data_IF_906949336866
#
_entry.id   IF_906949336866
#
_cell.length_a   1.000
_cell.length_b   1.000
_cell.length_c   1.000
_cell.angle_alpha   90.00
_cell.angle_beta   90.00
_cell.angle_gamma   90.00
#
_symmetry.space_group_name_H-M   'P 1'
#
loop_
_entity.id
_entity.type
_entity.pdbx_description
1 polymer ?
#
# COMPACT_ATOMS: atom_id res chain seq x y z
N UNK A 1 -5.52 8.49 -15.92
CA UNK A 1 -6.41 7.96 -15.11
C UNK A 1 -6.49 6.62 -14.34
N UNK A 2 -6.10 6.57 -13.12
CA UNK A 2 -5.52 5.95 -11.62
C UNK A 2 -6.71 5.31 -11.60
N UNK A 3 -6.94 3.78 -11.74
CA UNK A 3 -8.21 3.04 -10.62
C UNK A 3 -8.17 2.37 -8.87
N UNK A 4 -8.64 2.99 -8.44
CA UNK A 4 -8.61 3.13 -7.25
C UNK A 4 -9.71 1.83 -5.96
N UNK A 5 -9.59 0.53 -7.07
CA UNK A 5 -10.40 -0.44 -6.34
C UNK A 5 -9.72 -0.71 -5.15
N UNK A 6 -9.01 -0.90 -4.37
CA UNK A 6 -8.19 -0.84 -3.19
C UNK A 6 -9.29 -0.88 -1.97
N UNK A 7 -9.59 0.23 -2.05
CA UNK A 7 -10.55 0.64 -0.35
C UNK A 7 -10.02 1.21 0.82
N UNK A 8 -8.54 1.07 0.33
CA UNK A 8 -7.56 1.93 1.35
C UNK A 8 -6.39 2.64 0.60
N UNK A 9 -6.06 3.45 0.91
CA UNK A 9 -4.99 4.48 0.59
C UNK A 9 -3.60 3.57 -0.05
N UNK A 10 -3.12 3.26 1.05
CA UNK A 10 -2.27 2.34 0.61
C UNK A 10 -2.22 1.01 0.29
N UNK A 11 -3.64 0.32 -0.04
CA UNK A 11 -3.71 -0.72 -1.38
C UNK A 11 -3.92 -0.10 -2.81
N UNK A 12 -4.51 1.07 -3.23
CA UNK A 12 -4.92 1.93 -3.88
C UNK A 12 -3.20 2.57 -4.55
N UNK A 13 -2.53 2.90 -3.42
CA UNK A 13 -1.02 3.25 -3.96
C UNK A 13 -0.37 1.90 -4.91
N UNK A 14 -0.26 1.18 -3.97
CA UNK A 14 0.47 -0.15 -4.34
C UNK A 14 -0.12 -0.79 -5.71
N UNK A 15 -1.05 -0.88 -5.84
CA UNK A 15 -2.37 -0.76 -7.47
C UNK A 15 -1.79 0.05 -8.29
N UNK A 16 -1.04 0.86 -8.25
CA UNK A 16 -0.12 1.31 -9.35
C UNK A 16 0.69 0.26 -10.28
N UNK A 17 0.61 -0.49 -9.95
CA UNK A 17 0.84 -1.67 -11.13
C UNK A 17 -0.04 -2.40 -11.31
N UNK A 18 0.04 -2.96 -12.92
CA UNK A 18 -1.45 -3.79 -13.58
C UNK A 18 -0.20 -5.20 -13.62
N UNK A 19 -1.00 -6.06 -14.30
CA UNK A 19 -0.58 -6.98 -14.57
C UNK A 19 0.70 -7.81 -13.89
N UNK A 20 1.04 -7.70 -12.62
CA UNK A 20 1.98 -7.94 -11.35
C UNK A 20 2.23 -9.19 -11.68
N UNK A 21 1.71 -10.16 -11.87
CA UNK A 21 1.98 -11.81 -11.89
C UNK A 21 2.63 -12.02 -13.32
N UNK A 22 2.49 -11.07 -14.13
CA UNK A 22 2.92 -11.46 -15.95
C UNK A 22 4.67 -11.13 -15.86
N UNK A 23 5.30 -11.80 -16.83
CA UNK A 23 6.93 -11.32 -17.42
C UNK A 23 6.73 -9.80 -17.83
N UNK A 24 5.22 -9.12 -17.81
CA UNK A 24 5.57 -7.42 -18.49
C UNK A 24 4.55 -7.00 -17.16
N UNK A 25 5.05 -7.15 -16.34
CA UNK A 25 4.13 -5.78 -15.14
C UNK A 25 3.75 -4.22 -15.66
N UNK A 26 2.83 -3.73 -15.62
CA UNK A 26 2.68 -2.42 -16.52
C UNK A 26 2.51 -1.34 -15.21
N UNK A 27 3.88 -0.94 -14.89
CA UNK A 27 4.47 0.66 -14.43
C UNK A 27 3.59 1.95 -14.90
N UNK A 28 2.84 1.90 -13.70
CA UNK A 28 1.64 3.50 -14.10
C UNK A 28 2.36 4.46 -13.23
N UNK A 29 3.54 4.69 -12.48
CA UNK A 29 4.37 6.02 -11.83
C UNK A 29 5.73 5.72 -12.69
N UNK A 30 5.87 5.82 -13.95
CA UNK A 30 6.88 6.26 -14.71
C UNK A 30 7.71 7.41 -15.03
N UNK A 31 6.91 8.81 -13.78
CA UNK A 31 7.30 10.15 -13.40
C UNK A 31 7.01 10.04 -12.23
N UNK A 32 7.99 11.64 -11.75
CA UNK A 32 7.41 12.69 -10.52
C UNK A 32 5.76 13.06 -10.59
N UNK A 33 5.85 13.25 -12.19
CA UNK A 33 4.37 13.87 -12.28
C UNK A 33 3.28 13.03 -12.80
N UNK A 34 3.38 11.59 -12.75
CA UNK A 34 2.72 10.59 -12.33
C UNK A 34 2.08 10.66 -11.31
N UNK A 35 3.52 10.64 -10.09
CA UNK A 35 2.90 10.29 -8.62
C UNK A 35 2.26 11.66 -7.93
N UNK A 36 2.51 12.68 -8.28
CA UNK A 36 1.82 13.70 -8.39
C UNK A 36 0.35 13.42 -8.47
N UNK A 37 -0.61 13.41 -9.78
CA UNK A 37 -1.39 13.30 -10.47
C UNK A 37 -2.19 11.96 -9.83
N UNK A 38 -1.25 10.77 -9.35
CA UNK A 38 -2.06 9.76 -8.26
C UNK A 38 -2.83 10.41 -7.41
N UNK A 39 -1.64 11.23 -6.73
CA UNK A 39 -2.13 12.06 -5.17
C UNK A 39 -2.82 12.69 -5.38
N UNK A 40 -3.60 13.46 -6.50
CA UNK A 40 -4.34 14.57 -6.57
C UNK A 40 -5.49 13.77 -6.68
N UNK A 41 -5.60 12.32 -7.95
CA UNK A 41 -7.23 11.81 -7.67
C UNK A 41 -7.22 11.01 -6.67
N UNK A 42 -6.34 10.61 -5.74
CA UNK A 42 -6.78 10.04 -4.30
C UNK A 42 -6.59 10.88 -3.22
N UNK A 43 -7.01 12.22 -3.59
CA UNK A 43 -7.65 13.51 -2.89
C UNK A 43 -6.48 13.71 -1.60
N UNK A 44 -5.27 13.64 -2.03
CA UNK A 44 -4.05 13.81 -1.03
C UNK A 44 -3.09 15.41 -1.24
N UNK A 45 -3.80 15.92 -2.47
CA UNK A 45 -3.32 17.18 -2.67
C UNK A 45 -4.34 18.10 -3.52
N UNK A 46 -4.50 19.44 -3.16
CA UNK A 46 -5.35 20.08 -4.14
C UNK A 46 -4.71 20.61 -4.94
N UNK A 47 -5.37 21.39 -5.61
CA UNK A 47 -4.65 21.87 -7.37
C UNK A 47 -3.49 22.79 -6.96
N UNK A 48 -3.91 23.47 -5.74
CA UNK A 48 -2.50 24.48 -5.59
C UNK A 48 -1.41 23.73 -5.05
N UNK A 49 -1.41 22.75 -4.58
CA UNK A 49 -0.22 22.35 -4.00
C UNK A 49 -0.23 21.11 -5.13
N UNK A 50 -0.48 20.65 -6.28
CA UNK A 50 -0.47 19.87 -7.06
C UNK A 50 0.74 21.03 -8.25
N UNK A 51 0.10 22.12 -8.51
CA UNK A 51 1.27 23.15 -8.98
C UNK A 51 2.17 23.40 -8.34
N UNK A 52 2.33 23.77 -6.62
CA UNK A 52 3.95 23.80 -6.15
C UNK A 52 4.50 22.65 -6.39
N UNK A 53 4.08 21.14 -6.06
CA UNK A 53 5.17 19.88 -5.96
C UNK A 53 4.94 20.02 -8.10
N UNK A 54 5.37 20.40 -8.65
CA UNK A 54 5.52 20.41 -9.61
C UNK A 54 6.38 21.13 -10.26
N UNK A 55 6.17 22.28 -9.97
CA UNK A 55 6.87 23.46 -9.66
C UNK A 55 7.98 23.28 -8.80
N UNK A 56 8.18 22.67 -7.93
CA UNK A 56 9.37 22.19 -7.21
C UNK A 56 10.12 20.77 -7.32
N UNK A 57 9.74 20.59 -8.35
CA UNK A 57 10.22 18.99 -9.35
C UNK A 57 10.78 19.97 -10.09
N UNK A 58 10.20 20.71 -10.91
CA UNK A 58 10.85 21.26 -11.85
C UNK A 58 12.23 21.92 -11.54
N UNK A 59 12.24 22.78 -10.04
CA UNK A 59 13.29 23.91 -9.59
C UNK A 59 14.55 22.11 -8.95
N UNK A 60 14.21 21.40 -8.77
CA UNK A 60 14.96 19.96 -7.79
C UNK A 60 14.59 18.95 -8.48
N UNK A 61 14.70 18.59 -10.15
CA UNK A 61 14.92 17.30 -10.67
C UNK A 61 15.30 16.05 -10.20
N UNK A 62 16.54 16.10 -9.85
CA UNK A 62 17.67 15.17 -8.85
C UNK A 62 16.55 14.81 -7.83
N UNK A 63 16.20 15.31 -6.72
CA UNK A 63 15.21 15.07 -5.37
C UNK A 63 14.47 14.62 -6.12
N UNK A 64 13.04 15.23 -7.15
CA UNK A 64 11.92 14.31 -7.59
C UNK A 64 12.23 13.39 -7.95
N UNK A 65 13.52 13.04 -8.25
CA UNK A 65 13.51 11.31 -8.99
C UNK A 65 13.75 10.45 -7.92
N UNK A 66 14.94 11.20 -6.85
CA UNK A 66 14.84 10.20 -5.83
C UNK A 66 13.47 10.01 -4.71
N UNK A 67 12.56 11.06 -4.97
CA UNK A 67 11.38 10.66 -3.94
C UNK A 67 10.43 10.16 -5.38
N UNK A 68 10.66 9.83 -6.23
CA UNK A 68 9.96 8.87 -7.33
C UNK A 68 10.38 7.56 -6.83
N UNK A 69 12.08 7.49 -6.71
CA UNK A 69 12.70 6.02 -6.65
C UNK A 69 12.31 5.37 -5.17
N UNK A 70 11.61 6.19 -4.10
CA UNK A 70 11.91 5.96 -2.62
C UNK A 70 10.38 6.16 -2.72
N UNK A 71 9.21 6.33 -3.47
CA UNK A 71 7.77 5.56 -3.63
C UNK A 71 7.60 4.56 -4.19
N UNK A 72 8.21 4.15 -5.33
CA UNK A 72 8.51 2.68 -5.58
C UNK A 72 9.00 1.85 -4.83
N UNK A 73 10.06 1.68 -4.06
CA UNK A 73 10.65 1.20 -3.21
C UNK A 73 9.39 0.96 -2.11
N UNK A 74 8.84 1.57 -1.49
CA UNK A 74 7.80 2.00 -0.50
C UNK A 74 6.66 1.43 -1.22
N UNK A 75 6.44 1.50 -2.34
CA UNK A 75 5.13 1.11 -2.79
C UNK A 75 5.20 -0.49 -2.84
N UNK A 76 6.75 -0.80 -3.20
CA UNK A 76 6.35 -2.78 -3.57
C UNK A 76 6.75 -3.08 -2.28
N UNK A 77 7.28 -2.80 -1.06
CA UNK A 77 7.49 -2.75 -0.01
C UNK A 77 5.82 -3.40 0.89
N UNK A 78 4.95 -2.37 0.48
CA UNK A 78 3.50 -2.63 1.29
C UNK A 78 2.70 -3.41 0.32
N UNK A 79 3.03 -3.34 -1.53
CA UNK A 79 2.32 -4.30 -1.90
C UNK A 79 2.96 -6.19 -1.60
N UNK A 80 4.26 -6.67 -1.09
CA UNK A 80 4.80 -7.57 -0.45
C UNK A 80 4.45 -8.14 1.10
N UNK A 81 4.30 -6.88 1.72
CA UNK A 81 3.72 -6.98 3.14
C UNK A 81 2.04 -7.63 2.98
N UNK A 82 1.28 -6.73 1.54
CA UNK A 82 -0.40 -7.24 1.89
C UNK A 82 -0.51 -8.31 1.49
N UNK A 83 0.65 -8.50 -0.03
CA UNK A 83 0.31 -9.76 -0.41
C UNK A 83 0.76 -11.27 -0.13
N UNK A 84 1.86 -11.29 1.11
CA UNK A 84 1.97 -12.27 2.43
C UNK A 84 0.68 -12.19 3.11
N UNK A 85 0.23 -11.26 3.42
CA UNK A 85 -0.82 -11.46 4.35
C UNK A 85 -2.00 -12.13 3.95
N UNK A 86 -2.57 -11.19 2.48
CA UNK A 86 -3.58 -12.50 2.13
C UNK A 86 -3.28 -13.45 1.63
N UNK A 87 -2.12 -13.97 1.37
CA UNK A 87 -1.37 -15.59 1.18
C UNK A 87 -1.77 -16.26 2.80
N UNK A 88 -1.74 -15.60 3.59
CA UNK A 88 -1.49 -16.26 5.19
C UNK A 88 0.28 -16.64 5.57
N UNK A 89 1.08 -15.96 4.89
CA UNK A 89 2.75 -15.87 4.98
C UNK A 89 2.70 -14.58 6.10
N UNK A 90 3.81 -14.89 6.53
CA UNK A 90 4.60 -13.31 6.82
C UNK A 90 5.23 -12.86 5.81
N UNK A 91 5.18 -11.38 6.73
CA UNK A 91 5.64 -10.34 6.03
C UNK A 91 7.27 -10.26 6.50
N UNK A 92 7.88 -10.29 5.04
CA UNK A 92 10.19 -10.08 4.79
C UNK A 92 9.82 -9.28 6.19
N UNK A 93 11.11 -9.20 7.08
CA UNK A 93 11.76 -8.22 7.67
C UNK A 93 12.27 -7.59 6.97
N UNK A 94 12.59 -7.15 5.91
CA UNK A 94 13.61 -6.16 5.24
C UNK A 94 12.31 -5.24 4.40
N UNK A 95 10.89 -5.98 3.94
CA UNK A 95 9.88 -4.99 3.87
C UNK A 95 9.89 -4.18 4.51
N UNK A 96 9.00 -5.05 5.97
CA UNK A 96 9.09 -4.04 6.97
C UNK A 96 9.69 -2.96 8.02
N UNK A 97 10.77 -3.12 7.29
CA UNK A 97 12.19 -2.52 7.70
C UNK A 97 11.89 -1.15 6.92
N UNK A 98 11.55 -1.41 5.52
CA UNK A 98 11.41 -0.11 4.50
C UNK A 98 10.25 0.22 5.13
N UNK A 99 9.29 0.15 5.06
CA UNK A 99 7.94 0.33 5.79
C UNK A 99 8.19 1.42 7.19
N UNK A 100 8.81 0.41 8.22
CA UNK A 100 8.93 1.67 9.10
C UNK A 100 10.05 2.77 8.88
N UNK A 101 11.45 2.75 8.16
CA UNK A 101 11.80 3.97 7.90
C UNK A 101 11.27 5.05 7.34
N UNK A 102 10.20 4.90 6.24
CA UNK A 102 9.08 6.05 6.13
C UNK A 102 8.58 6.50 7.05
N UNK A 103 7.90 5.85 8.01
CA UNK A 103 6.66 5.94 9.54
C UNK A 103 7.93 6.60 10.00
N UNK A 104 9.35 6.52 10.62
CA UNK A 104 9.87 7.66 11.23
C UNK A 104 10.17 8.61 10.40
N UNK A 105 10.31 8.67 8.66
CA UNK A 105 10.24 9.86 8.29
C UNK A 105 8.50 10.62 8.49
N UNK A 106 7.52 9.90 8.30
CA UNK A 106 6.25 10.65 8.15
C UNK A 106 5.88 11.19 9.55
N UNK A 107 5.90 10.31 10.71
CA UNK A 107 5.31 10.47 11.73
C UNK A 107 5.53 12.35 12.87
N UNK A 108 6.90 12.57 12.67
CA UNK A 108 6.93 13.75 12.80
C UNK A 108 6.66 14.77 12.39
N UNK A 109 6.13 14.76 11.00
CA UNK A 109 5.06 15.62 10.66
C UNK A 109 3.79 15.71 11.02
N UNK A 110 3.50 14.86 11.73
CA UNK A 110 2.01 15.01 11.90
C UNK A 110 1.94 15.78 12.98
N UNK A 111 0.97 16.50 13.17
CA UNK A 111 0.39 17.12 14.66
C UNK A 111 -0.80 17.84 14.73
N UNK A 112 -1.49 17.90 15.60
CA UNK A 112 -2.92 18.05 16.26
C UNK A 112 -3.25 19.81 16.25
N UNK A 113 -3.81 19.97 14.99
CA UNK A 113 -4.37 21.50 14.42
C UNK A 113 -5.98 22.32 14.61
N UNK A 114 -5.94 23.48 15.48
CA UNK A 114 -7.33 23.86 15.76
C UNK A 114 -8.00 23.75 14.01
N UNK A 115 -9.25 23.28 13.90
CA UNK A 115 -10.05 23.43 13.06
C UNK A 115 -11.37 24.07 13.14
N UNK A 116 -12.11 25.11 13.12
CA UNK A 116 -12.72 25.61 14.06
C UNK A 116 -12.99 25.51 15.42
N UNK A 117 -13.95 24.99 15.77
CA UNK A 117 -14.66 24.49 17.28
C UNK A 117 -14.00 22.96 17.49
N UNK A 118 -13.07 22.58 17.10
CA UNK A 118 -12.87 21.12 16.90
C UNK A 118 -11.15 21.38 16.96
N UNK A 119 -10.14 20.08 17.36
CA UNK A 119 -8.69 19.60 16.36
C UNK A 119 -9.02 18.83 15.76
N UNK A 120 -7.84 18.78 14.28
CA UNK A 120 -7.91 17.91 13.57
C UNK A 120 -6.20 18.16 13.35
N UNK A 121 -6.11 16.25 13.02
CA UNK A 121 -5.09 15.57 12.78
C UNK A 121 -4.69 16.28 11.21
N UNK A 122 -3.10 17.22 11.44
CA UNK A 122 -2.76 17.78 10.06
C UNK A 122 -1.45 17.64 10.02
N UNK A 123 -0.64 17.11 8.45
CA UNK A 123 0.80 17.07 8.10
C UNK A 123 1.17 18.09 7.89
N UNK A 124 2.38 18.65 8.92
CA UNK A 124 2.68 20.40 8.56
C UNK A 124 3.60 20.75 8.61
N UNK A 125 3.74 20.09 6.95
CA UNK A 125 5.08 21.08 6.04
C UNK A 125 3.72 20.86 4.79
N UNK A 126 2.96 22.10 4.88
CA UNK A 126 2.23 22.41 4.00
C UNK A 126 2.69 23.11 2.67
N UNK A 127 3.82 22.22 1.99
CA UNK A 127 3.83 22.56 0.13
C UNK A 127 5.19 22.44 -0.01
N UNK A 128 6.24 22.86 0.82
CA UNK A 128 7.82 22.68 0.01
C UNK A 128 8.03 21.21 -0.20
N UNK A 129 7.75 20.23 0.69
CA UNK A 129 8.40 19.08 0.31
C UNK A 129 7.88 18.36 -0.70
N UNK A 130 8.53 17.74 -1.27
CA UNK A 130 8.32 16.67 -2.79
C UNK A 130 7.67 15.48 -2.56
N UNK A 131 7.81 14.76 -1.18
CA UNK A 131 7.91 13.51 -0.99
C UNK A 131 6.34 13.53 0.00
N UNK A 132 5.72 14.78 0.52
CA UNK A 132 4.93 14.77 1.07
C UNK A 132 3.68 13.99 1.17
N UNK A 133 3.27 13.51 -0.03
CA UNK A 133 2.30 12.13 -0.50
C UNK A 133 2.44 11.12 0.10
N UNK A 134 3.82 10.67 0.20
CA UNK A 134 4.22 9.35 0.71
C UNK A 134 3.69 9.06 2.26
N UNK A 135 4.01 10.27 3.37
CA UNK A 135 3.09 10.32 4.79
C UNK A 135 1.70 10.10 4.73
N UNK A 136 0.71 10.16 3.95
CA UNK A 136 -0.62 9.48 4.21
C UNK A 136 -0.70 8.22 4.03
N UNK A 137 -0.21 8.09 2.59
CA UNK A 137 -0.01 6.22 2.43
C UNK A 137 0.64 5.36 3.69
N UNK A 138 2.10 6.32 3.89
CA UNK A 138 2.55 5.63 4.80
C UNK A 138 1.96 4.99 6.38
N UNK A 139 0.98 6.05 6.80
CA UNK A 139 0.27 5.99 7.81
C UNK A 139 -0.80 4.89 7.46
N UNK A 140 -1.56 5.12 6.34
CA UNK A 140 -3.30 4.42 5.54
C UNK A 140 -2.00 2.60 5.92
N UNK A 141 -0.67 2.29 6.03
CA UNK A 141 -0.21 1.07 5.86
C UNK A 141 -0.11 0.22 6.80
N UNK A 142 0.18 1.30 7.87
CA UNK A 142 0.75 0.89 9.32
C UNK A 142 -1.27 0.82 9.73
N UNK A 143 -1.97 1.87 9.78
CA UNK A 143 -3.34 1.79 10.71
C UNK A 143 -3.69 0.30 9.89
N UNK A 144 -3.49 0.07 8.83
CA UNK A 144 -4.22 -1.19 7.73
C UNK A 144 -3.71 -2.22 8.95
N UNK A 145 -2.37 -2.48 8.57
CA UNK A 145 -1.47 -3.51 9.34
C UNK A 145 -2.17 -3.89 10.94
N UNK A 146 -2.21 -2.65 11.98
CA UNK A 146 -2.68 -2.87 13.27
C UNK A 146 -4.17 -2.54 13.22
N UNK A 147 -5.17 -3.10 12.15
CA UNK A 147 -6.65 -2.75 12.36
C UNK A 147 -6.89 -4.24 13.02
N UNK A 148 -8.36 -4.28 12.96
CA UNK A 148 -9.20 -5.48 13.42
C UNK A 148 -9.31 -5.54 11.26
N UNK A 149 -9.41 -4.88 10.59
CA UNK A 149 -9.95 -5.02 9.20
C UNK A 149 -8.68 -5.89 8.61
N UNK A 150 -7.37 -6.40 8.58
CA UNK A 150 -6.38 -6.48 8.54
C UNK A 150 -6.53 -8.21 7.55
N UNK A 151 -7.54 -8.83 8.37
CA UNK A 151 -8.02 -9.98 7.93
C UNK A 151 -8.83 -10.10 6.62
N UNK A 152 -9.27 -8.68 5.92
CA UNK A 152 -9.84 -8.76 4.90
C UNK A 152 -9.31 -7.61 3.92
N UNK A 153 -8.06 -7.95 3.77
CA UNK A 153 -7.46 -7.90 2.76
C UNK A 153 -7.23 -9.44 1.80
N UNK A 154 -7.33 -9.09 0.92
CA UNK A 154 -7.21 -9.83 -0.32
C UNK A 154 -6.56 -9.57 -1.68
N UNK A 155 -5.67 -10.71 -2.36
CA UNK A 155 -5.58 -10.20 -3.83
C UNK A 155 -6.48 -10.97 -4.83
N UNK A 156 -6.22 -10.17 -6.12
CA UNK A 156 -6.92 -10.82 -7.12
C UNK A 156 -7.13 -11.77 -7.94
N UNK A 157 -7.69 -12.59 -7.61
CA UNK A 157 -7.91 -13.79 -8.40
C UNK A 157 -7.77 -13.70 -10.02
N UNK A 158 -8.12 -12.66 -10.99
CA UNK A 158 -8.04 -12.57 -12.51
C UNK A 158 -6.74 -13.14 -12.73
N UNK A 159 -6.65 -13.59 -13.21
CA UNK A 159 -5.27 -14.10 -14.08
C UNK A 159 -4.41 -12.66 -14.84
N UNK A 160 -2.71 -12.74 -14.03
CA UNK A 160 -2.54 -11.17 -14.66
C UNK A 160 -3.28 -10.15 -14.14
N UNK A 161 -3.75 -10.03 -12.45
CA UNK A 161 -3.87 -9.11 -12.26
C UNK A 161 -3.08 -9.06 -10.85
N UNK A 162 -3.41 -9.57 -9.88
CA UNK A 162 -2.71 -9.49 -8.65
C UNK A 162 -2.86 -8.18 -8.21
N UNK A 163 -3.77 -6.97 -8.22
CA UNK A 163 -3.87 -6.08 -7.08
C UNK A 163 -5.21 -6.79 -5.60
N UNK A 164 -4.26 -5.96 -4.60
CA UNK A 164 -5.18 -5.96 -3.45
C UNK A 164 -6.01 -5.40 -3.24
N UNK A 165 -7.14 -5.65 -2.55
CA UNK A 165 -8.18 -4.96 -2.21
C UNK A 165 -8.85 -5.35 -0.93
N UNK A 166 -9.78 -4.44 -0.42
CA UNK A 166 -10.48 -5.09 1.15
C UNK A 166 -12.07 -5.67 0.70
N UNK A 167 -12.21 -7.21 1.45
CA UNK A 167 -13.01 -7.15 0.79
C UNK A 167 -14.19 -7.51 1.70
N UNK A 168 -15.12 -6.06 1.78
CA UNK A 168 -15.91 -5.72 2.51
C UNK A 168 -17.56 -6.73 2.52
N UNK A 169 -17.60 -7.82 1.46
CA UNK A 169 -18.09 -8.11 1.07
C UNK A 169 -18.87 -9.43 2.46
N UNK A 170 -20.51 -9.34 2.62
CA UNK A 170 -21.04 -9.52 3.66
C UNK A 170 -20.34 -11.17 4.20
N UNK A 171 -19.99 -12.26 3.13
CA UNK A 171 -19.43 -13.17 3.82
C UNK A 171 -17.92 -13.56 3.37
N UNK A 172 -17.57 -12.15 2.93
CA UNK A 172 -16.03 -12.37 2.56
C UNK A 172 -15.33 -12.94 1.75
N UNK A 173 -16.19 -13.34 0.21
CA UNK A 173 -16.24 -13.90 -0.77
C UNK A 173 -16.31 -13.06 -1.63
N UNK A 174 -15.57 -11.97 -2.32
CA UNK A 174 -15.22 -11.35 -2.94
C UNK A 174 -13.90 -11.81 -3.38
N UNK A 175 -13.80 -12.13 -5.28
CA UNK A 175 -12.74 -12.69 -5.71
C UNK A 175 -12.06 -11.82 -6.31
N UNK A 176 -12.64 -10.71 -6.70
CA UNK A 176 -11.87 -9.94 -7.89
C UNK A 176 -11.86 -8.27 -7.34
N UNK A 177 -10.75 -7.54 -7.33
CA UNK A 177 -10.43 -5.95 -7.50
C UNK A 177 -12.01 -5.27 -8.13
N UNK A 178 -12.41 -5.47 -8.88
CA UNK A 178 -13.53 -5.05 -9.37
C UNK A 178 -14.17 -5.80 -10.71
N UNK A 179 -15.50 -5.89 -10.27
CA UNK A 179 -16.47 -7.00 -10.65
C UNK A 179 -16.27 -6.39 -12.51
N UNK A 180 -16.87 -5.40 -12.77
CA UNK A 180 -16.96 -4.81 -13.99
C UNK A 180 -16.03 -5.43 -14.86
N UNK A 181 -14.59 -5.17 -14.84
CA UNK A 181 -13.74 -5.23 -14.93
C UNK A 181 -12.58 -6.55 -15.23
N UNK A 182 -12.56 -7.50 -13.86
CA UNK A 182 -11.71 -8.69 -13.53
C UNK A 182 -12.75 -9.30 -13.62
N UNK A 183 -13.87 -9.44 -12.62
CA UNK A 183 -14.75 -10.48 -12.68
C UNK A 183 -15.33 -10.67 -14.29
N UNK A 184 -15.90 -9.62 -14.77
CA UNK A 184 -16.38 -10.30 -16.23
C UNK A 184 -15.07 -10.44 -17.63
N UNK A 185 -14.03 -10.06 -17.04
CA UNK A 185 -12.86 -10.85 -17.79
C UNK A 185 -12.71 -12.10 -17.28
N UNK A 186 -12.78 -12.60 -16.41
CA UNK A 186 -12.59 -13.85 -15.87
C UNK A 186 -13.80 -14.57 -16.68
N UNK A 187 -15.22 -14.34 -16.41
CA UNK A 187 -16.25 -15.18 -17.03
C UNK A 187 -16.21 -15.19 -18.36
N UNK A 188 -16.13 -13.90 -19.20
CA UNK A 188 -15.00 -14.28 -20.64
C UNK A 188 -14.57 -15.17 -20.74
N UNK A 189 -13.40 -15.08 -20.03
CA UNK A 189 -12.54 -16.22 -20.98
C UNK A 189 -13.16 -18.05 -20.48
N UNK A 190 -13.57 -18.22 -19.72
CA UNK A 190 -14.19 -18.84 -18.85
C UNK A 190 -15.03 -19.96 -20.16
N UNK A 191 -16.14 -19.16 -20.99
CA UNK A 191 -16.53 -19.17 -21.95
C UNK A 191 -16.11 -19.39 -22.66
N UNK A 192 -14.82 -18.31 -23.49
CA UNK A 192 -14.10 -19.05 -24.25
C UNK A 192 -13.69 -20.68 -24.70
N UNK A 193 -13.12 -20.69 -23.22
CA UNK A 193 -12.25 -21.84 -23.15
C UNK A 193 -13.87 -23.43 -23.11
N UNK A 194 -14.84 -22.74 -22.36
CA UNK A 194 -15.41 -24.06 -22.78
C UNK A 194 -16.26 -24.35 -24.47
N UNK A 195 -16.52 -23.16 -24.90
CA UNK A 195 -16.75 -22.79 -26.31
C UNK A 195 -15.53 -23.55 -27.65
N UNK A 196 -13.92 -23.17 -27.02
CA UNK A 196 -13.25 -24.43 -27.67
C UNK A 196 -13.25 -25.63 -27.33
N UNK A 197 -13.47 -26.48 -26.57
CA UNK A 197 -13.49 -27.38 -25.55
C UNK A 197 -14.70 -28.27 -26.88
N UNK A 198 -15.60 -27.81 -26.80
CA UNK A 198 -17.20 -28.26 -27.04
C UNK A 198 -17.26 -27.92 -28.59
N UNK A 199 -16.01 -27.37 -29.39
CA UNK A 199 -15.70 -27.17 -31.03
C UNK A 199 -14.75 -28.49 -31.57
N UNK A 200 -13.58 -28.63 -30.52
CA UNK A 200 -12.15 -29.54 -30.36
C UNK A 200 -13.18 -31.22 -30.47
N UNK A 201 -14.56 -31.69 -29.88
CA UNK A 201 -15.12 -32.74 -30.42
C UNK A 201 -15.74 -32.95 -31.07
N UNK A 202 -15.78 -32.24 -31.92
CA UNK A 202 -16.27 -32.89 -33.34
C UNK A 202 -15.21 -32.73 -34.76
N UNK A 203 -14.06 -33.01 -34.61
CA UNK A 203 -13.23 -34.11 -35.41
C UNK A 203 -13.33 -35.51 -35.32
N UNK A 204 -14.95 -36.02 -35.64
CA UNK A 204 -14.49 -37.76 -35.83
C UNK A 204 -13.74 -38.01 -37.62
N UNK A 205 -12.50 -38.69 -37.05
CA UNK A 205 -12.09 -39.08 -38.53
C UNK A 205 -12.73 -40.31 -38.94
N UNK A 206 -13.29 -39.64 -40.28
CA UNK A 206 -13.89 -40.92 -41.38
C UNK A 206 -12.91 -41.71 -41.59
N UNK A 207 -13.76 -43.06 -41.12
CA UNK A 207 -12.68 -44.12 -41.55
C UNK A 207 -12.43 -44.56 -43.37
N UNK A 208 -11.64 -44.59 -43.59
CA UNK A 208 -11.14 -44.98 -45.28
C UNK A 208 -11.82 -46.48 -44.97
N UNK A 209 -11.75 -47.00 -46.92
CA UNK A 209 -12.69 -48.02 -47.06
C UNK A 209 -11.46 -49.28 -47.26
N UNK A 210 -11.64 -50.42 -46.50
CA UNK A 210 -11.34 -51.35 -47.10
C UNK A 210 -9.81 -51.87 -47.45
N UNK A 211 -9.15 -52.58 -46.42
CA UNK A 211 -8.20 -53.67 -47.25
C UNK A 211 -8.34 -54.92 -46.10
N UNK A 212 -8.73 -56.07 -47.16
CA UNK A 212 -9.79 -57.52 -46.55
C UNK A 212 -8.38 -57.98 -46.28
N UNK A 213 -7.66 -58.83 -45.02
CA UNK A 213 -7.11 -60.27 -45.12
C UNK A 213 -6.98 -61.38 -43.90
N UNK A 214 -7.39 -62.33 -43.85
CA UNK A 214 -8.00 -63.44 -42.80
C UNK A 214 -7.48 -63.91 -41.38
N UNK A 215 -7.96 -64.22 -40.13
CA UNK A 215 -8.23 -64.94 -40.07
C UNK A 215 -7.05 -65.17 -38.67
N UNK A 216 -7.00 -65.15 -37.03
CA UNK A 216 -6.81 -66.18 -35.90
C UNK A 216 -8.19 -65.85 -34.83
N UNK A 217 -7.86 -67.60 -34.41
CA UNK A 217 -9.37 -67.53 -33.55
C UNK A 217 -8.89 -67.42 -31.79
N UNK A 218 -9.82 -67.47 -31.17
CA UNK A 218 -10.17 -67.71 -29.52
C UNK A 218 -9.88 -66.66 -28.73
N UNK A 219 -11.10 -66.35 -27.81
CA UNK A 219 -12.11 -67.05 -26.95
C UNK A 219 -12.98 -66.24 -26.14
N UNK A 220 -14.14 -66.86 -25.73
CA UNK A 220 -14.94 -66.43 -24.78
C UNK A 220 -15.32 -65.40 -24.13
N UNK A 221 -16.74 -64.69 -24.35
CA UNK A 221 -17.65 -64.61 -23.65
C UNK A 221 -17.77 -63.53 -22.45
N UNK A 222 -18.59 -62.94 -21.59
CA UNK A 222 -19.19 -61.32 -21.62
C UNK A 222 -19.10 -61.10 -20.30
N UNK A 223 -19.75 -59.70 -20.44
CA UNK A 223 -21.01 -58.86 -19.46
C UNK A 223 -20.63 -57.74 -18.73
N UNK A 224 -20.40 -56.84 -17.70
CA UNK A 224 -21.53 -56.36 -18.60
C UNK A 224 -22.04 -55.32 -17.03
N UNK A 225 -22.37 -53.87 -17.85
CA UNK A 225 -22.37 -52.57 -17.28
C UNK A 225 -21.33 -51.72 -16.30
N UNK A 226 -21.61 -50.58 -17.11
CA UNK A 226 -21.24 -49.34 -17.06
C UNK A 226 -22.39 -48.44 -16.21
N UNK A 227 -22.48 -47.92 -15.29
CA UNK A 227 -23.29 -47.38 -14.85
C UNK A 227 -23.37 -45.51 -14.93
N UNK A 228 -23.51 -45.15 -16.19
CA UNK A 228 -23.94 -43.40 -16.33
C UNK A 228 -24.54 -43.01 -14.83
N UNK A 229 -24.29 -42.21 -14.24
CA UNK A 229 -25.06 -41.13 -13.76
C UNK A 229 -25.49 -39.05 -13.95
N UNK A 230 -25.79 -39.02 -15.13
CA UNK A 230 -25.89 -37.78 -15.27
C UNK A 230 -27.20 -37.47 -14.24
N UNK A 231 -27.41 -36.35 -13.16
CA UNK A 231 -28.12 -35.56 -12.29
C UNK A 231 -27.63 -34.19 -12.49
N UNK A 232 -28.19 -33.44 -13.78
CA UNK A 232 -28.86 -32.03 -13.74
C UNK A 232 -29.53 -31.50 -12.69
N UNK A 233 -29.97 -31.15 -12.30
CA UNK A 233 -30.68 -30.21 -11.33
C UNK A 233 -30.91 -28.48 -11.39
N UNK A 234 -32.18 -28.11 -11.61
CA UNK A 234 -32.38 -27.20 -12.34
C UNK A 234 -32.46 -25.57 -11.31
N UNK A 235 -31.81 -24.33 -10.99
CA UNK A 235 -31.96 -23.27 -10.56
C UNK A 235 -33.42 -23.29 -10.14
N UNK A 236 -33.56 -22.33 -9.07
CA UNK A 236 -35.43 -21.71 -9.50
C UNK A 236 -35.08 -20.49 -8.87
N UNK A 237 -35.87 -19.73 -9.98
CA UNK A 237 -36.06 -18.23 -10.04
C UNK A 237 -37.06 -17.40 -9.21
N UNK A 238 -36.19 -16.61 -8.79
CA UNK A 238 -36.69 -15.69 -7.60
C UNK A 238 -37.77 -14.28 -8.55
N UNK A 239 -39.12 -14.72 -8.12
CA UNK A 239 -39.82 -13.69 -7.99
C UNK A 239 -39.56 -12.39 -7.01
N UNK A 240 -39.39 -11.08 -7.72
CA UNK A 240 -38.89 -9.79 -7.17
C UNK A 240 -39.82 -9.43 -6.76
N UNK A 241 -40.80 -8.97 -5.66
CA UNK A 241 -41.77 -8.24 -5.67
C UNK A 241 -41.91 -6.79 -5.05
N UNK A 242 -42.23 -6.16 -5.68
CA UNK A 242 -42.01 -4.52 -4.81
C UNK A 242 -43.07 -4.37 -3.97
N UNK A 243 -42.82 -3.80 -2.70
CA UNK A 243 -43.69 -2.66 -1.81
C UNK A 243 -42.98 -1.67 -1.22
N UNK A 244 -43.66 -1.16 -0.90
CA UNK A 244 -43.03 0.72 -1.13
C UNK A 244 -42.90 1.12 0.47
N UNK A 245 -41.65 2.10 0.69
CA UNK A 245 -41.32 3.28 1.51
C UNK A 245 -41.56 3.55 2.95
N UNK A 246 -40.98 3.47 3.97
CA UNK A 246 -41.24 3.71 5.42
C UNK A 246 -39.93 4.88 5.55
N UNK A 247 -40.46 6.31 5.72
CA UNK A 247 -39.52 7.10 6.54
C UNK A 247 -39.04 7.19 7.39
N UNK A 248 -37.52 7.56 7.34
CA UNK A 248 -36.97 7.93 8.74
C UNK A 248 -36.76 9.54 9.56
N UNK A 249 -37.74 9.82 10.77
CA UNK A 249 -37.73 10.68 10.85
C UNK A 249 -36.52 11.87 11.20
N UNK A 250 -37.01 12.86 10.66
CA UNK A 250 -35.88 14.35 10.74
C UNK A 250 -35.90 14.83 12.14
N UNK A 251 -34.47 14.87 13.01
CA UNK A 251 -33.44 15.42 13.87
C UNK A 251 -34.18 16.94 14.20
N UNK A 252 -34.68 17.52 14.35
CA UNK A 252 -34.75 19.15 14.52
C UNK A 252 -33.49 19.43 15.72
N UNK A 253 -32.67 20.65 14.82
CA UNK A 253 -31.56 21.55 16.10
C UNK A 253 -32.47 22.12 17.44
N UNK A 254 -31.83 22.11 18.47
CA UNK A 254 -32.60 22.97 19.32
C UNK A 254 -32.12 24.52 19.52
N UNK A 255 -32.99 25.24 19.76
CA UNK A 255 -32.81 26.62 19.27
C UNK A 255 -31.88 27.29 20.19
N UNK A 256 -31.12 28.38 19.33
CA UNK A 256 -30.40 29.04 20.09
C UNK A 256 -30.72 29.75 21.25
N UNK A 257 -30.35 29.94 22.57
CA UNK A 257 -31.01 31.01 23.60
C UNK A 257 -29.09 31.82 23.70
N UNK A 258 -29.44 33.30 23.31
CA UNK A 258 -28.22 33.79 23.54
C UNK A 258 -27.49 33.74 24.52
N UNK A 259 -25.63 33.24 24.14
CA UNK A 259 -24.81 33.73 24.69
C UNK A 259 -23.74 35.06 24.35
N UNK A 260 -23.92 36.26 24.71
CA UNK A 260 -22.90 37.18 24.71
C UNK A 260 -21.82 36.55 25.10
N UNK A 261 -20.29 36.93 24.68
CA UNK A 261 -19.68 36.72 25.30
C UNK A 261 -19.06 37.85 24.51
N UNK A 262 -18.55 39.01 25.55
CA UNK A 262 -17.27 39.72 25.38
C UNK A 262 -16.16 39.73 24.89
N UNK A 263 -15.45 40.25 23.74
CA UNK A 263 -14.45 40.84 23.68
C UNK A 263 -13.54 41.36 24.46
N UNK A 264 -12.16 40.68 24.93
CA UNK A 264 -11.05 41.21 25.84
C UNK A 264 -10.00 41.46 24.79
N UNK A 265 -9.56 42.84 24.48
CA UNK A 265 -8.16 43.43 23.47
C UNK A 265 -7.01 42.52 23.61
N UNK A 266 -6.30 43.10 23.33
CA UNK A 266 -4.61 43.35 23.62
C UNK A 266 -3.91 42.60 24.36
N UNK A 267 -3.10 41.66 24.10
CA UNK A 267 -1.75 40.89 24.59
C UNK A 267 -0.62 41.31 23.54
N UNK A 268 0.44 42.22 24.02
CA UNK A 268 1.81 41.84 23.51
C UNK A 268 2.53 40.69 23.22
N UNK A 269 3.63 40.43 22.77
CA UNK A 269 4.28 38.98 22.82
C UNK A 269 5.49 38.61 23.49
N UNK A 270 5.81 37.45 24.87
CA UNK A 270 6.50 37.82 25.65
C UNK A 270 7.61 36.96 24.84
N UNK A 271 8.76 37.60 24.56
CA UNK A 271 10.14 37.00 24.48
C UNK A 271 10.77 36.04 25.26
N UNK A 272 11.72 35.02 24.94
CA UNK A 272 12.55 34.19 26.17
C UNK A 272 11.93 33.14 26.79
N UNK A 273 13.05 32.33 26.72
CA UNK A 273 13.94 31.24 27.88
C UNK A 273 14.84 30.41 26.74
N UNK A 274 15.76 30.44 26.61
CA UNK A 274 17.40 29.88 26.19
C UNK A 274 17.78 29.39 27.46
N UNK A 275 18.09 28.20 27.67
CA UNK A 275 19.14 27.20 28.34
C UNK A 275 19.16 27.35 30.07
N UNK A 276 19.29 26.27 30.37
CA UNK A 276 19.54 25.89 31.66
C UNK A 276 20.10 23.96 31.93
N UNK A 277 20.73 23.41 31.41
CA UNK A 277 21.10 21.86 32.23
C UNK A 277 22.78 21.96 32.43
N UNK A 278 22.79 22.67 33.84
CA UNK A 278 24.69 22.63 34.10
C UNK A 278 24.38 22.61 35.56
N UNK A 279 25.05 21.71 36.53
CA UNK A 279 25.37 21.81 37.21
C UNK A 279 24.40 21.00 38.52
N UNK A 280 24.84 19.54 38.83
CA UNK A 280 24.93 19.77 40.89
C UNK A 280 25.96 18.47 40.77
N UNK A 281 27.29 18.60 41.42
CA UNK A 281 27.90 17.98 41.74
C UNK A 281 27.92 18.10 43.82
N UNK A 282 29.02 16.60 44.10
CA UNK A 282 29.62 16.50 45.39
C UNK A 282 28.63 15.84 46.38
N UNK A 283 29.06 15.06 47.43
CA UNK A 283 30.58 15.17 47.65
C UNK A 283 31.53 14.29 47.65
N UNK A 284 32.60 14.58 48.32
CA UNK A 284 34.08 14.15 48.25
C UNK A 284 34.82 12.84 49.87
N UNK A 285 35.85 11.90 49.14
CA UNK A 285 36.40 11.77 50.13
C UNK A 285 37.64 11.58 49.85
N UNK A 286 38.82 11.89 50.43
CA UNK A 286 40.38 11.79 50.37
C UNK A 286 40.41 11.52 52.16
N UNK A 287 41.71 10.84 52.24
CA UNK A 287 42.74 10.91 51.63
C UNK A 287 44.40 10.02 51.72
N UNK A 288 45.66 10.05 50.78
CA UNK A 288 46.68 8.79 51.20
C UNK A 288 47.87 9.37 50.29
N UNK A 289 48.95 10.21 50.27
CA UNK A 289 50.27 10.17 49.89
C UNK A 289 51.25 9.63 51.16
N UNK A 290 52.44 9.44 50.70
CA UNK A 290 53.43 9.95 49.64
C UNK A 290 54.51 9.25 49.57
N UNK A 291 55.65 9.75 48.53
CA UNK A 291 56.63 9.00 47.94
C UNK A 291 57.60 9.31 46.62
N UNK A 292 58.00 10.76 46.56
CA UNK A 292 59.70 10.75 46.57
C UNK A 292 60.07 9.71 45.47
N UNK A 293 61.24 10.69 44.80
CA UNK A 293 61.53 11.08 43.37
C UNK A 293 63.14 10.15 43.30
N UNK A 294 63.86 10.54 42.15
CA UNK A 294 64.21 11.83 41.34
C UNK A 294 65.25 10.65 39.95
N UNK A 295 64.97 11.52 38.92
CA UNK A 295 65.97 11.82 38.18
C UNK A 295 65.36 11.11 36.59
N UNK A 296 66.09 11.13 35.19
CA UNK A 296 67.44 12.06 34.75
C UNK A 296 66.91 13.21 33.71
N UNK A 297 67.78 14.20 33.32
CA UNK A 297 67.64 15.11 32.31
C UNK A 297 68.42 14.71 31.09
N UNK A 298 68.46 15.27 29.94
CA UNK A 298 68.20 15.38 28.56
C UNK A 298 69.37 15.42 27.38
N UNK A 299 69.33 14.38 26.03
CA UNK A 299 70.42 14.53 25.46
C UNK A 299 69.81 15.53 24.01
N UNK A 300 70.32 16.51 23.60
CA UNK A 300 70.10 17.44 22.59
C UNK A 300 70.47 16.92 21.06
N UNK A 301 70.89 17.52 20.16
CA UNK A 301 70.18 18.01 18.93
C UNK A 301 71.45 17.88 17.59
N UNK A 302 70.97 17.94 16.84
CA UNK A 302 71.35 17.75 15.51
C UNK A 302 70.34 17.83 14.25
N UNK A 303 70.14 18.77 13.27
CA UNK A 303 70.39 19.07 12.06
C UNK A 303 69.72 18.26 10.88
N UNK A 304 69.67 19.26 9.70
CA UNK A 304 69.78 20.46 9.09
C UNK A 304 68.98 20.25 7.81
N UNK A 305 68.99 21.67 6.87
CA UNK A 305 68.40 22.28 5.97
C UNK A 305 68.73 22.06 4.88
N UNK A 306 67.78 21.10 3.35
CA UNK A 306 68.75 21.51 2.32
C UNK A 306 67.39 20.85 1.33
N UNK A 307 66.94 22.10 0.08
CA UNK A 307 66.69 22.28 -1.02
C UNK A 307 66.17 21.01 -1.66
N UNK A 308 65.24 21.11 -2.66
CA UNK A 308 65.03 19.88 -4.11
C UNK A 308 65.65 21.05 -5.10
N UNK A 309 66.01 20.14 -5.93
CA UNK A 309 65.76 20.73 -7.78
C UNK A 309 64.79 19.65 -8.08
#
# INVERSE_FOLDING_TARGET
>A
MFELSGGRLCLDFANTVSKRPSDHPEELLNSYGDLVSWSQQAGLAAEREVRALLQGAKRHPATAAAVLERAIALREAIYRIFSAVAGERAARASDLATLNAALAEALPRLGIVPKGNRFAWEWTANGQRLDRMLWPVTQSAADLLTSRELPQVRECEAQNCGWLFMDRSRNRSRRWCDMKVCGNRAKARRHYERKRAGRGGRSSGKPGPGDERPGERMDGNPAVRSRRNARSRQQPQEHETQAPAAGLPRATPPSRRGLSVREPGDAEPAQGALAALARQGGPRTRPGAPGAGPGTRPSGPSGGSGTPA
#
